data_IF_646016478007
#
_entry.id   IF_646016478007
#
_cell.length_a   1.000
_cell.length_b   1.000
_cell.length_c   1.000
_cell.angle_alpha   90.00
_cell.angle_beta   90.00
_cell.angle_gamma   90.00
#
_symmetry.space_group_name_H-M   'P 1'
#
loop_
_entity.id
_entity.type
_entity.pdbx_description
1 polymer ?
#
# COMPACT_ATOMS: atom_id res chain seq x y z
N UNK A 1 16.69 18.78 -10.33
CA UNK A 1 15.27 19.74 -9.86
C UNK A 1 14.34 18.67 -9.86
N UNK A 2 14.01 18.14 -8.61
CA UNK A 2 13.68 16.60 -7.69
C UNK A 2 12.71 18.00 -7.64
N UNK A 3 11.58 18.48 -8.66
CA UNK A 3 9.88 19.55 -7.35
C UNK A 3 9.36 17.90 -6.73
N UNK A 4 9.33 18.78 -5.58
CA UNK A 4 8.62 17.46 -4.54
C UNK A 4 7.15 17.93 -4.93
N UNK A 5 6.40 17.00 -5.39
CA UNK A 5 5.37 17.55 -5.77
C UNK A 5 3.98 17.51 -4.25
N UNK A 6 4.00 18.49 -3.84
CA UNK A 6 3.16 19.05 -2.51
C UNK A 6 1.72 18.14 -2.93
N UNK A 7 1.27 17.57 -2.58
CA UNK A 7 -0.33 17.24 -3.20
C UNK A 7 -1.17 17.73 -2.74
N UNK A 8 -2.36 18.13 -3.11
CA UNK A 8 -3.60 18.99 -2.85
C UNK A 8 -4.01 18.32 -1.50
N UNK A 9 -5.20 18.38 -0.60
CA UNK A 9 -5.83 17.81 -0.06
C UNK A 9 -7.08 16.50 -0.40
N UNK A 10 -7.13 16.89 -1.69
CA UNK A 10 -8.19 16.21 -2.52
C UNK A 10 -7.30 15.11 -3.30
N UNK A 11 -6.19 15.05 -3.90
CA UNK A 11 -5.13 14.11 -4.33
C UNK A 11 -5.12 13.47 -3.13
N UNK A 12 -4.84 13.71 -1.87
CA UNK A 12 -4.82 13.23 -0.88
C UNK A 12 -5.87 12.17 -0.45
N UNK A 13 -7.09 12.66 -0.59
CA UNK A 13 -8.53 11.67 -0.34
C UNK A 13 -8.28 11.06 -0.84
N UNK A 14 -7.91 11.20 -2.72
CA UNK A 14 -8.37 10.35 -3.90
C UNK A 14 -7.60 8.89 -3.48
N UNK A 15 -6.02 9.20 -2.81
CA UNK A 15 -5.09 8.66 -2.54
C UNK A 15 -5.45 6.93 -1.43
N UNK A 16 -6.16 7.77 -0.22
CA UNK A 16 -6.91 7.07 0.47
C UNK A 16 -8.11 6.15 0.19
N UNK A 17 -8.75 6.81 -0.92
CA UNK A 17 -10.02 6.03 -0.81
C UNK A 17 -9.77 4.98 -1.76
N UNK A 18 -8.32 4.91 -2.29
CA UNK A 18 -8.39 3.92 -3.71
C UNK A 18 -7.63 2.74 -2.25
N UNK A 19 -6.62 3.49 -1.54
CA UNK A 19 -5.61 2.21 -0.68
C UNK A 19 -7.05 1.64 0.58
N UNK A 20 -8.13 2.43 1.06
CA UNK A 20 -9.17 1.35 1.44
C UNK A 20 -10.16 0.37 0.56
N UNK A 21 -9.82 1.27 -0.72
CA UNK A 21 -10.36 0.28 -1.80
C UNK A 21 -9.78 -1.19 -1.97
N UNK A 22 -8.55 -0.78 -1.87
CA UNK A 22 -7.62 -2.06 -2.42
C UNK A 22 -7.83 -3.21 -1.17
N UNK A 23 -7.58 -2.42 0.18
CA UNK A 23 -7.79 -3.60 1.24
C UNK A 23 -8.83 -3.82 1.60
N UNK A 24 -10.04 -3.44 1.27
CA UNK A 24 -11.31 -4.47 1.44
C UNK A 24 -11.38 -5.43 0.59
N UNK A 25 -10.78 -5.90 -0.77
CA UNK A 25 -10.72 -7.02 -1.43
C UNK A 25 -9.76 -7.67 -1.21
N UNK A 26 -8.80 -7.49 -0.85
CA UNK A 26 -7.50 -7.87 0.18
C UNK A 26 -7.89 -9.33 0.80
N UNK A 27 -7.15 -10.42 -0.12
CA UNK A 27 -7.29 -12.02 0.44
C UNK A 27 -6.47 -12.40 1.89
N UNK A 28 -6.82 -11.71 3.06
CA UNK A 28 -6.35 -12.26 4.40
C UNK A 28 -7.35 -12.50 5.23
N UNK A 29 -6.88 -12.86 6.24
CA UNK A 29 -7.49 -13.05 7.28
C UNK A 29 -7.78 -11.44 7.85
N UNK A 30 -6.41 -11.15 7.88
CA UNK A 30 -6.07 -9.70 9.01
C UNK A 30 -6.75 -8.62 8.09
N UNK A 31 -7.36 -8.70 7.28
CA UNK A 31 -8.64 -7.78 6.32
C UNK A 31 -8.56 -6.45 7.26
N UNK A 32 -9.55 -7.15 8.13
CA UNK A 32 -10.07 -5.71 8.90
C UNK A 32 -9.52 -5.18 9.89
N UNK A 33 -8.58 -5.99 10.51
CA UNK A 33 -7.62 -5.38 11.11
C UNK A 33 -6.57 -4.27 10.38
N UNK A 34 -6.02 -4.95 9.11
CA UNK A 34 -5.36 -3.90 8.14
C UNK A 34 -6.07 -2.67 7.92
N UNK A 35 -7.57 -2.99 7.65
CA UNK A 35 -8.48 -1.32 7.24
C UNK A 35 -8.21 -0.65 8.82
N UNK A 36 -8.32 -1.07 9.28
CA UNK A 36 -8.70 0.22 10.89
C UNK A 36 -7.04 0.37 11.05
N UNK A 37 -6.08 0.03 10.60
CA UNK A 37 -4.72 0.51 10.90
C UNK A 37 -4.77 1.70 9.88
N UNK A 38 -4.79 0.97 8.67
CA UNK A 38 -5.26 2.38 7.20
C UNK A 38 -6.18 3.79 7.78
N UNK A 39 -7.35 3.69 8.54
CA UNK A 39 -7.98 4.64 8.94
C UNK A 39 -7.68 5.18 10.00
N UNK A 40 -6.74 4.56 11.08
CA UNK A 40 -6.12 5.62 12.16
C UNK A 40 -4.87 6.01 11.70
N UNK A 41 -4.82 5.64 10.84
CA UNK A 41 -2.72 6.01 10.56
C UNK A 41 -3.36 7.48 9.51
N UNK A 42 -3.94 7.35 8.90
CA UNK A 42 -4.41 8.79 7.77
C UNK A 42 -5.11 9.61 8.60
N UNK A 43 -6.15 9.34 9.68
CA UNK A 43 -6.76 10.43 10.83
C UNK A 43 -5.72 10.88 11.63
N UNK A 44 -4.81 10.17 12.39
CA UNK A 44 -3.48 10.27 13.07
C UNK A 44 -3.08 12.28 12.31
N UNK A 45 -2.57 11.59 11.21
CA UNK A 45 -1.79 12.64 10.11
C UNK A 45 -2.34 13.54 9.30
N UNK A 46 -4.01 13.48 9.49
CA UNK A 46 -5.00 14.10 8.79
C UNK A 46 -4.69 15.85 9.08
N UNK A 47 -3.65 16.28 10.49
CA UNK A 47 -3.78 17.28 10.73
C UNK A 47 -2.35 17.98 10.85
N UNK A 48 -1.46 17.19 10.04
CA UNK A 48 -0.20 17.32 9.66
C UNK A 48 -0.20 18.19 8.33
N UNK A 49 0.82 19.39 8.19
CA UNK A 49 0.79 20.63 7.23
C UNK A 49 1.67 20.74 7.23
N UNK A 50 3.15 20.29 7.27
CA UNK A 50 4.29 20.33 6.76
C UNK A 50 4.54 18.92 5.81
N UNK A 51 4.99 20.20 4.69
CA UNK A 51 5.16 19.58 3.65
C UNK A 51 5.98 18.70 3.04
N UNK A 52 7.42 18.52 3.81
CA UNK A 52 7.97 17.60 3.74
C UNK A 52 7.46 16.07 4.44
N UNK A 53 6.85 16.12 5.16
CA UNK A 53 6.34 14.81 6.03
C UNK A 53 5.14 14.40 4.91
N UNK A 54 3.96 15.23 4.54
CA UNK A 54 3.23 14.92 4.04
C UNK A 54 3.78 13.99 2.24
N UNK A 55 4.81 14.89 2.16
CA UNK A 55 5.46 14.33 0.96
C UNK A 55 5.67 12.68 1.27
N UNK A 56 6.42 12.28 2.53
CA UNK A 56 6.94 10.92 2.92
C UNK A 56 5.84 10.19 3.47
N UNK A 57 4.51 10.50 3.68
CA UNK A 57 3.67 9.79 3.86
C UNK A 57 2.81 9.38 2.66
N UNK A 58 3.23 10.63 1.38
CA UNK A 58 2.73 9.91 0.24
C UNK A 58 3.64 8.97 -0.38
N UNK A 59 4.64 9.22 -0.10
CA UNK A 59 5.34 7.82 -0.88
C UNK A 59 4.90 6.65 -0.36
N UNK A 60 5.11 6.68 1.12
CA UNK A 60 4.51 5.45 1.92
C UNK A 60 3.20 4.76 1.55
N UNK A 61 2.35 5.62 1.21
CA UNK A 61 1.36 5.17 0.71
C UNK A 61 1.04 4.87 -0.53
N UNK A 62 1.54 5.31 -1.19
CA UNK A 62 1.57 4.93 -3.03
C UNK A 62 2.69 3.34 -2.78
N UNK A 63 3.49 3.13 -1.71
CA UNK A 63 4.40 1.69 -2.00
C UNK A 63 3.18 0.71 -0.99
N UNK A 64 2.40 1.33 -0.37
CA UNK A 64 1.52 0.56 0.62
C UNK A 64 0.44 0.10 -0.21
N UNK A 65 -0.24 0.83 -1.73
CA UNK A 65 -1.00 0.46 -2.31
C UNK A 65 -0.84 -0.28 -3.40
N UNK A 66 0.26 0.12 -3.59
CA UNK A 66 1.05 -0.53 -4.95
C UNK A 66 1.69 -2.44 -4.29
N UNK A 67 1.42 -2.53 -2.89
CA UNK A 67 2.11 -3.80 -2.13
C UNK A 67 0.39 -4.34 -2.50
N UNK A 68 -0.88 -3.89 -1.95
CA UNK A 68 -2.13 -4.56 -2.07
C UNK A 68 -2.02 -4.94 -3.48
N UNK A 69 -1.64 -3.92 -4.48
CA UNK A 69 -2.56 -4.18 -5.98
C UNK A 69 -1.44 -5.35 -6.44
N UNK A 70 -0.55 -5.63 -5.82
CA UNK A 70 -0.02 -7.18 -6.35
C UNK A 70 -1.01 -8.53 -5.90
N UNK A 71 -1.77 -8.42 -4.89
CA UNK A 71 -2.70 -9.33 -4.36
C UNK A 71 -4.07 -9.59 -4.65
N UNK A 72 -4.57 -8.07 -4.94
CA UNK A 72 -5.70 -7.87 -5.44
C UNK A 72 -6.02 -8.03 -6.88
N UNK A 73 -5.01 -8.24 -7.87
CA UNK A 73 -4.80 -7.70 -9.47
C UNK A 73 -5.44 -6.71 -10.13
N UNK A 74 -5.52 -5.55 -9.12
CA UNK A 74 -6.32 -4.64 -9.66
C UNK A 74 -5.75 -3.13 -10.49
N UNK A 75 -5.58 -3.08 -11.30
CA UNK A 75 -4.06 -1.74 -12.23
C UNK A 75 -5.88 -1.20 -12.71
N UNK A 76 -6.19 -0.21 -12.33
CA UNK A 76 -7.21 0.80 -12.74
C UNK A 76 -6.88 1.66 -14.15
N UNK A 77 -5.75 1.50 -14.61
CA UNK A 77 -5.13 2.47 -15.64
C UNK A 77 -4.74 1.04 -16.76
N UNK A 78 -4.04 -0.07 -16.38
CA UNK A 78 -4.49 -1.20 -17.50
C UNK A 78 -4.97 -2.46 -16.95
N UNK A 79 -6.52 -3.07 -17.58
CA UNK A 79 -7.07 -4.17 -17.22
C UNK A 79 -6.34 -5.66 -17.97
N UNK A 80 -4.97 -5.52 -18.16
CA UNK A 80 -4.38 -6.23 -19.41
C UNK A 80 -3.33 -6.51 -18.55
N UNK A 81 -2.83 -7.17 -17.32
CA UNK A 81 -1.34 -7.07 -17.19
C UNK A 81 -1.39 -9.04 -16.71
N UNK A 82 -0.67 -9.42 -17.78
CA UNK A 82 -0.30 -11.27 -17.57
C UNK A 82 0.43 -11.09 -15.72
N UNK A 83 -0.04 -11.61 -14.67
CA UNK A 83 0.86 -11.72 -13.42
C UNK A 83 2.08 -12.93 -13.89
N UNK A 84 3.07 -12.33 -13.94
CA UNK A 84 4.17 -13.31 -13.67
C UNK A 84 4.22 -13.87 -12.54
N UNK A 85 3.86 -14.20 -11.74
CA UNK A 85 4.08 -15.04 -10.50
C UNK A 85 5.24 -15.50 -10.54
N UNK A 86 6.62 -15.13 -9.67
CA UNK A 86 7.59 -15.69 -9.54
C UNK A 86 7.51 -16.33 -7.93
N UNK A 87 6.65 -17.94 -8.33
CA UNK A 87 7.13 -18.53 -7.42
C UNK A 87 7.80 -18.92 -6.43
N UNK A 88 7.93 -17.75 -5.81
CA UNK A 88 8.62 -17.95 -4.28
C UNK A 88 7.68 -18.69 -3.16
N UNK A 89 8.17 -20.40 -2.95
CA UNK A 89 7.09 -20.64 -1.94
C UNK A 89 7.44 -19.97 -0.27
N UNK A 90 6.77 -19.70 -0.24
CA UNK A 90 6.48 -18.84 1.65
C UNK A 90 6.16 -19.97 2.75
N UNK A 91 6.67 -20.83 3.02
CA UNK A 91 6.85 -21.94 4.26
C UNK A 91 7.59 -23.19 4.11
N UNK A 92 8.87 -23.41 4.72
CA UNK A 92 9.27 -24.50 5.14
C UNK A 92 10.46 -23.97 5.54
N UNK A 93 10.55 -24.44 7.26
CA UNK A 93 11.94 -24.47 8.30
C UNK A 93 12.35 -25.48 7.94
N UNK A 94 14.11 -26.25 7.72
CA UNK A 94 14.79 -27.21 8.04
C UNK A 94 16.19 -27.10 8.16
N UNK A 95 16.56 -27.20 9.21
CA UNK A 95 17.95 -27.01 9.37
C UNK A 95 18.86 -27.87 9.06
N UNK A 96 20.22 -27.30 8.84
CA UNK A 96 21.48 -28.28 8.48
C UNK A 96 22.67 -27.94 8.80
N UNK A 97 23.13 -28.00 9.69
CA UNK A 97 25.08 -27.82 9.73
C UNK A 97 25.56 -28.52 9.24
N UNK A 98 26.92 -28.32 8.01
CA UNK A 98 27.71 -29.36 8.09
C UNK A 98 28.74 -29.18 8.93
N UNK A 99 29.88 -30.16 10.06
CA UNK A 99 30.82 -30.18 10.45
C UNK A 99 31.75 -30.36 9.84
#
# INVERSE_FOLDING_TARGET
IMAGKVLSKVELKSLYRKILFQAKIFPSIKRDNLIREIQLEFREKASETDPEKLSSYHDQAVQGLQHLQRYTGFDEANPNWEIEMEKQPLGGKEQDTPS
#
